data_IF_418661303748
#
_entry.id   IF_418661303748
#
_cell.length_a   1.000
_cell.length_b   1.000
_cell.length_c   1.000
_cell.angle_alpha   90.00
_cell.angle_beta   90.00
_cell.angle_gamma   90.00
#
_symmetry.space_group_name_H-M   'P 1'
#
loop_
_entity.id
_entity.type
_entity.pdbx_description
1 polymer ?
#
# COMPACT_ATOMS: atom_id res chain seq x y z
N UNK A 1 20.33 -1.50 -19.31
CA UNK A 1 20.38 -1.23 -18.31
C UNK A 1 18.42 -0.35 -18.53
N UNK A 2 17.55 0.20 -19.65
CA UNK A 2 16.50 1.24 -19.31
C UNK A 2 15.93 -0.40 -19.56
N UNK A 3 16.09 -1.27 -20.88
CA UNK A 3 14.96 -2.61 -20.87
C UNK A 3 14.95 -3.41 -19.47
N UNK A 4 15.80 -3.87 -18.59
CA UNK A 4 15.54 -4.38 -17.53
C UNK A 4 15.19 -3.47 -16.74
N UNK A 5 15.09 -2.40 -16.26
CA UNK A 5 14.29 -1.96 -15.56
C UNK A 5 12.80 -1.62 -16.09
N UNK A 6 12.82 -1.63 -17.44
CA UNK A 6 11.17 -1.48 -17.83
C UNK A 6 10.86 -3.23 -17.88
N UNK A 7 11.80 -4.22 -17.86
CA UNK A 7 11.12 -5.44 -17.65
C UNK A 7 10.90 -6.03 -16.39
N UNK A 8 11.82 -5.68 -15.64
CA UNK A 8 11.53 -5.45 -13.78
C UNK A 8 10.26 -5.01 -13.29
N UNK A 9 9.89 -3.82 -14.04
CA UNK A 9 8.62 -2.99 -13.42
C UNK A 9 7.46 -3.86 -14.10
N UNK A 10 7.72 -4.27 -15.31
CA UNK A 10 6.21 -5.00 -15.62
C UNK A 10 6.17 -6.03 -14.83
N UNK A 11 7.10 -6.78 -14.29
CA UNK A 11 6.98 -8.10 -13.87
C UNK A 11 6.53 -7.62 -12.25
N UNK A 12 6.96 -6.96 -11.41
CA UNK A 12 6.09 -6.15 -10.42
C UNK A 12 4.78 -5.87 -10.30
N UNK A 13 4.63 -5.21 -11.48
CA UNK A 13 3.11 -4.87 -11.84
C UNK A 13 2.27 -6.13 -12.29
N UNK A 14 2.84 -6.95 -13.29
CA UNK A 14 2.16 -8.13 -13.26
C UNK A 14 1.84 -8.88 -12.07
N UNK A 15 2.89 -9.27 -10.94
CA UNK A 15 2.80 -10.31 -9.85
C UNK A 15 1.90 -9.48 -8.69
N UNK A 16 1.68 -8.16 -8.92
CA UNK A 16 1.16 -7.29 -7.96
C UNK A 16 -0.48 -7.25 -8.48
N UNK A 17 -1.03 -7.49 -9.81
CA UNK A 17 -2.25 -7.82 -10.02
C UNK A 17 -2.86 -9.01 -10.40
N UNK A 18 -2.17 -10.01 -10.57
CA UNK A 18 -2.49 -11.52 -10.16
C UNK A 18 -2.52 -11.70 -8.35
N UNK A 19 -1.49 -10.64 -7.47
CA UNK A 19 -2.47 -10.99 -5.99
C UNK A 19 -3.81 -10.20 -5.61
N UNK A 20 -4.16 -9.56 -6.45
CA UNK A 20 -5.35 -8.53 -6.35
C UNK A 20 -6.13 -9.63 -7.02
N UNK A 21 -6.00 -10.02 -8.32
CA UNK A 21 -7.34 -10.95 -8.66
C UNK A 21 -7.60 -11.88 -7.76
N UNK A 22 -6.22 -12.32 -7.60
CA UNK A 22 -6.76 -14.05 -6.46
C UNK A 22 -7.22 -13.62 -5.41
N UNK A 23 -6.92 -11.81 -5.02
CA UNK A 23 -7.94 -11.69 -3.39
C UNK A 23 -9.29 -11.48 -4.21
N UNK A 24 -9.87 -10.66 -5.43
CA UNK A 24 -10.96 -9.93 -5.79
C UNK A 24 -11.70 -11.53 -5.89
N UNK A 25 -11.08 -12.94 -6.48
CA UNK A 25 -11.51 -13.96 -6.49
C UNK A 25 -12.62 -14.53 -5.53
N UNK A 26 -11.59 -14.15 -3.93
CA UNK A 26 -11.42 -14.65 -3.24
C UNK A 26 -12.77 -14.45 -2.55
N UNK A 27 -12.75 -12.99 -2.30
CA UNK A 27 -14.02 -12.00 -2.23
C UNK A 27 -15.07 -11.89 -2.62
N UNK A 28 -15.30 -12.39 -4.47
CA UNK A 28 -16.10 -12.58 -4.98
C UNK A 28 -16.75 -10.93 -5.87
N UNK A 29 -15.70 -10.44 -5.40
CA UNK A 29 -15.49 -8.93 -6.24
C UNK A 29 -15.53 -8.67 -7.58
N UNK A 30 -16.73 -8.46 -8.18
CA UNK A 30 -16.72 -8.54 -9.70
C UNK A 30 -17.09 -7.31 -10.41
N UNK A 31 -17.22 -5.98 -9.75
CA UNK A 31 -17.11 -4.81 -9.61
C UNK A 31 -15.90 -3.41 -9.33
N UNK A 32 -14.72 -4.33 -9.50
CA UNK A 32 -13.89 -3.60 -9.64
C UNK A 32 -13.17 -3.02 -10.17
N UNK A 33 -12.07 -1.74 -10.65
CA UNK A 33 -11.08 -1.33 -11.35
C UNK A 33 -10.30 -2.23 -11.76
N UNK A 34 -9.66 -2.18 -13.18
CA UNK A 34 -8.64 -3.34 -13.39
C UNK A 34 -7.46 -3.45 -12.44
N UNK A 35 -7.08 -4.75 -12.23
CA UNK A 35 -6.16 -4.92 -10.85
C UNK A 35 -4.57 -4.56 -11.16
N UNK A 36 -4.59 -4.28 -12.56
CA UNK A 36 -3.06 -3.59 -13.30
C UNK A 36 -3.41 -1.84 -13.00
N UNK A 37 -4.69 -1.98 -13.53
CA UNK A 37 -4.79 -0.50 -13.04
C UNK A 37 -4.47 0.32 -11.43
N UNK A 38 -4.84 -0.35 -10.68
CA UNK A 38 -4.41 -0.43 -9.35
C UNK A 38 -2.95 -0.46 -9.04
N UNK A 39 -2.37 -1.14 -9.20
CA UNK A 39 -1.07 -1.82 -9.13
C UNK A 39 -0.05 -0.27 -10.24
N UNK A 40 -0.47 -0.27 -11.46
CA UNK A 40 0.05 0.73 -11.69
C UNK A 40 -0.03 2.06 -11.50
N UNK A 41 -1.20 3.04 -11.04
CA UNK A 41 -1.39 3.85 -10.02
C UNK A 41 -0.49 3.73 -8.82
N UNK A 42 -0.64 2.63 -8.34
CA UNK A 42 0.52 2.82 -6.84
C UNK A 42 1.64 3.11 -6.98
N UNK A 43 2.44 2.23 -7.89
CA UNK A 43 3.85 2.34 -8.54
C UNK A 43 4.00 3.47 -8.89
N UNK A 44 3.03 4.55 -9.68
CA UNK A 44 3.40 5.85 -10.22
C UNK A 44 3.29 6.88 -8.88
N UNK A 45 2.16 6.76 -7.68
CA UNK A 45 2.30 7.52 -6.54
C UNK A 45 3.85 7.38 -6.06
N UNK A 46 4.04 5.58 -5.61
CA UNK A 46 5.49 5.52 -4.89
C UNK A 46 6.56 6.37 -5.50
N UNK A 47 6.27 6.09 -6.80
CA UNK A 47 7.42 6.87 -7.82
C UNK A 47 7.32 8.32 -7.66
N UNK A 48 5.91 9.29 -8.03
CA UNK A 48 6.70 10.61 -7.46
C UNK A 48 6.67 11.38 -5.48
N UNK A 49 5.79 9.96 -4.71
CA UNK A 49 6.58 10.57 -3.40
C UNK A 49 8.08 10.08 -3.55
N UNK A 50 8.86 9.48 -4.19
CA UNK A 50 10.05 9.03 -4.11
C UNK A 50 10.90 10.13 -4.43
N UNK A 51 10.57 10.55 -5.63
CA UNK A 51 10.97 11.71 -6.62
C UNK A 51 11.07 12.86 -5.68
N UNK A 52 10.04 13.35 -5.16
CA UNK A 52 9.85 14.55 -4.12
C UNK A 52 10.45 14.43 -3.14
N UNK A 53 10.99 13.12 -2.58
CA UNK A 53 11.78 13.41 -1.95
C UNK A 53 13.27 13.26 -1.65
N UNK A 54 13.38 12.81 -3.30
CA UNK A 54 14.89 13.06 -3.69
C UNK A 54 15.06 15.25 -4.01
N UNK A 55 14.42 15.53 -4.65
CA UNK A 55 13.61 17.34 -5.04
C UNK A 55 13.84 17.89 -3.86
N UNK A 56 13.35 17.33 -2.53
CA UNK A 56 13.26 18.38 -1.75
C UNK A 56 12.97 17.41 0.06
N UNK A 57 14.34 16.94 0.29
CA UNK A 57 14.70 15.68 1.13
C UNK A 57 14.19 15.99 2.20
N UNK A 58 13.96 17.23 2.99
CA UNK A 58 13.33 17.68 3.88
C UNK A 58 11.68 18.21 4.12
N UNK A 59 11.09 17.75 2.44
CA UNK A 59 9.90 18.20 2.27
C UNK A 59 8.46 17.17 3.37
N UNK A 60 9.11 15.49 3.07
CA UNK A 60 8.28 14.52 3.68
C UNK A 60 9.12 13.85 4.30
N UNK A 61 8.27 13.34 5.89
CA UNK A 61 8.83 12.02 6.45
C UNK A 61 8.92 11.08 6.09
N UNK A 62 9.42 9.92 5.85
CA UNK A 62 9.32 8.50 5.58
C UNK A 62 8.28 8.10 5.87
N UNK A 63 7.78 8.40 6.97
CA UNK A 63 6.18 8.05 7.60
C UNK A 63 5.22 8.41 6.98
N UNK A 64 5.08 9.24 6.18
CA UNK A 64 4.31 9.97 5.86
C UNK A 64 4.20 9.63 4.41
N UNK A 65 5.21 9.27 3.44
CA UNK A 65 5.09 8.78 2.53
C UNK A 65 4.64 7.11 2.72
N UNK A 66 5.02 6.77 3.70
CA UNK A 66 4.60 5.11 3.89
C UNK A 66 3.29 4.96 4.26
N UNK A 67 2.21 6.41 5.05
CA UNK A 67 0.95 6.48 5.35
C UNK A 67 0.51 6.76 4.46
N UNK A 68 0.69 7.68 3.47
CA UNK A 68 -0.28 7.63 2.25
C UNK A 68 -0.29 6.90 1.68
N UNK A 69 0.90 5.53 1.14
CA UNK A 69 0.76 4.95 0.21
C UNK A 69 -0.33 3.54 0.92
N UNK A 70 -0.15 3.63 2.01
CA UNK A 70 -0.77 2.47 2.91
C UNK A 70 -2.64 3.17 2.76
N UNK A 71 -2.57 4.20 3.21
CA UNK A 71 -4.48 5.10 2.99
C UNK A 71 -4.60 4.78 1.51
N UNK A 72 -3.75 4.98 0.05
CA UNK A 72 -4.36 4.59 -0.73
C UNK A 72 -4.78 2.99 -0.97
N UNK A 73 -3.54 2.29 -0.89
CA UNK A 73 -3.89 0.96 -0.82
C UNK A 73 -5.02 0.67 -0.31
N UNK A 74 -5.52 0.57 1.44
CA UNK A 74 -6.15 0.49 2.48
C UNK A 74 -7.72 0.88 1.22
N UNK A 75 -8.09 2.56 0.86
CA UNK A 75 -9.22 2.88 0.59
C UNK A 75 -9.65 2.31 -0.78
N UNK A 76 -8.54 1.73 -1.90
CA UNK A 76 -8.91 0.71 -2.93
C UNK A 76 -8.93 -0.63 -2.69
N UNK A 77 -8.73 -0.95 -1.83
CA UNK A 77 -8.97 -2.56 -1.11
C UNK A 77 -10.48 -2.39 -0.56
N UNK A 78 -10.74 -2.07 0.60
CA UNK A 78 -11.57 -1.41 0.98
C UNK A 78 -13.17 -1.01 0.31
N UNK A 79 -12.78 -0.06 -0.37
CA UNK A 79 -13.99 0.20 -1.33
C UNK A 79 -14.03 -1.41 -2.22
N UNK A 80 -13.18 -2.09 -2.62
CA UNK A 80 -13.57 -3.42 -3.77
C UNK A 80 -13.91 -4.43 -2.69
N UNK A 81 -13.60 -4.64 -1.22
CA UNK A 81 -13.37 -5.78 -0.11
C UNK A 81 -14.08 -5.41 0.91
N UNK A 82 -15.04 -5.10 1.19
CA UNK A 82 -15.67 -4.61 1.99
C UNK A 82 -15.31 -5.06 3.31
N UNK A 83 -15.81 -6.63 3.15
CA UNK A 83 -15.49 -7.45 4.37
C UNK A 83 -13.63 -7.52 5.30
N UNK A 84 -13.23 -6.38 4.34
CA UNK A 84 -11.98 -6.42 5.51
C UNK A 84 -11.89 -5.40 6.17
N UNK A 85 -13.06 -4.31 6.21
CA UNK A 85 -13.11 -3.72 6.98
C UNK A 85 -13.74 -4.21 8.59
N UNK A 86 -14.16 -5.52 8.19
CA UNK A 86 -14.55 -6.33 9.35
C UNK A 86 -13.39 -7.18 9.86
N UNK A 87 -12.19 -7.68 9.66
CA UNK A 87 -11.08 -8.10 10.27
C UNK A 87 -11.01 -7.91 11.41
N UNK A 88 -10.85 -8.11 12.30
CA UNK A 88 -9.81 -6.96 13.55
C UNK A 88 -8.64 -6.76 13.23
N UNK A 89 -7.95 -5.24 13.86
CA UNK A 89 -6.76 -5.33 14.07
C UNK A 89 -5.71 -6.72 14.10
N UNK A 90 -5.01 -7.13 13.21
CA UNK A 90 -3.89 -8.19 13.79
C UNK A 90 -3.80 -7.69 15.17
N UNK A 91 -3.71 -8.46 15.89
CA UNK A 91 -3.15 -8.37 17.50
C UNK A 91 -1.55 -8.48 17.41
N UNK A 92 -0.75 -8.12 16.89
CA UNK A 92 0.92 -7.98 16.72
C UNK A 92 0.82 -5.90 16.96
N UNK A 93 0.01 -5.64 16.63
CA UNK A 93 -0.05 -3.82 16.91
C UNK A 93 -0.52 -3.62 18.56
N UNK A 94 0.21 -4.08 19.53
CA UNK A 94 -0.15 -3.79 20.60
C UNK A 94 0.35 -2.32 21.12
N UNK A 95 -0.40 -1.13 21.66
CA UNK A 95 0.11 -0.08 21.54
C UNK A 95 1.18 -0.29 23.01
N UNK A 96 2.64 0.69 22.82
CA UNK A 96 3.25 0.06 24.08
C UNK A 96 2.69 1.46 24.63
N UNK A 97 1.76 0.73 26.03
CA UNK A 97 1.70 2.25 27.19
C UNK A 97 2.60 1.82 27.67
N UNK A 98 3.95 2.95 27.53
CA UNK A 98 4.78 3.58 28.63
C UNK A 98 3.22 3.83 29.75
N UNK A 99 3.29 2.93 30.41
CA UNK A 99 2.32 3.55 32.18
C UNK A 99 3.55 2.25 33.29
N UNK A 100 4.53 2.89 33.39
CA UNK A 100 5.60 2.82 34.48
C UNK A 100 6.70 3.21 35.08
N UNK A 101 6.10 4.88 35.46
CA UNK A 101 7.10 4.87 36.81
C UNK A 101 6.33 5.92 37.89
N UNK A 102 5.37 5.39 38.35
CA UNK A 102 5.44 6.65 39.60
C UNK A 102 7.00 6.33 40.27
N UNK A 103 7.77 7.23 40.68
CA UNK A 103 8.87 7.51 41.59
C UNK A 103 9.69 8.71 41.39
N UNK A 104 8.75 9.61 42.88
CA UNK A 104 9.57 10.52 43.89
C UNK A 104 8.42 11.80 44.22
#
# INVERSE_FOLDING_TARGET
SRKMIADFVGQDTHTGARFLDALFKDFNVTNAPSTELIVSSFISMAQGLTMRQIVEPDSLPETVVRESLALYFDSVITSCIPQLRKAPPRADQVPVNDDKSQLS
#
